data_IF_735654334843
#
_entry.id   IF_735654334843
#
_cell.length_a   1.000
_cell.length_b   1.000
_cell.length_c   1.000
_cell.angle_alpha   90.00
_cell.angle_beta   90.00
_cell.angle_gamma   90.00
#
_symmetry.space_group_name_H-M   'P 1'
#
loop_
_entity.id
_entity.type
_entity.pdbx_description
1 polymer ?
#
# COMPACT_ATOMS: atom_id res chain seq x y z
N UNK A 1 23.96 -9.51 -0.87
CA UNK A 1 22.32 -9.88 -0.17
C UNK A 1 21.36 -8.60 -0.14
N UNK A 2 20.63 -9.04 0.18
CA UNK A 2 19.29 -8.46 0.01
C UNK A 2 18.41 -7.91 1.32
N UNK A 3 18.17 -6.74 0.83
CA UNK A 3 18.11 -6.48 2.53
C UNK A 3 16.55 -6.58 2.62
N UNK A 4 15.75 -7.23 2.58
CA UNK A 4 14.40 -7.91 2.43
C UNK A 4 14.00 -8.96 1.11
N UNK A 5 13.79 -10.40 1.96
CA UNK A 5 13.38 -11.05 1.19
C UNK A 5 11.30 -11.32 0.94
N UNK A 6 10.98 -11.53 0.34
CA UNK A 6 9.60 -11.48 0.74
C UNK A 6 8.70 -13.08 -0.38
N UNK A 7 7.91 -13.48 0.53
CA UNK A 7 7.11 -14.41 -0.54
C UNK A 7 5.65 -13.38 -0.85
N UNK A 8 5.84 -13.60 -2.36
CA UNK A 8 4.95 -12.45 -3.25
C UNK A 8 3.18 -13.39 -2.83
N UNK A 9 3.22 -14.28 -2.87
CA UNK A 9 1.80 -15.25 -2.27
C UNK A 9 2.27 -16.28 -1.67
N UNK A 10 1.24 -16.58 -0.67
CA UNK A 10 1.50 -17.68 -0.26
C UNK A 10 0.90 -19.00 -0.88
N UNK A 11 1.43 -20.23 -0.75
CA UNK A 11 1.01 -21.62 -1.15
C UNK A 11 -0.41 -21.71 -1.14
N UNK A 12 -1.46 -22.04 -2.36
CA UNK A 12 -2.46 -22.21 -1.88
C UNK A 12 -2.97 -23.80 -1.31
N UNK A 13 -1.74 -24.47 -1.54
CA UNK A 13 -2.00 -25.43 -1.07
C UNK A 13 -0.95 -26.11 0.16
N UNK A 14 -1.11 -25.54 1.64
CA UNK A 14 -0.46 -25.81 2.60
C UNK A 14 -0.30 -26.98 3.14
N UNK A 15 -1.10 -28.15 2.70
CA UNK A 15 -0.70 -29.50 3.39
C UNK A 15 0.47 -30.00 1.91
N UNK A 16 0.82 -29.13 0.56
CA UNK A 16 2.06 -29.88 0.54
C UNK A 16 3.21 -29.40 0.56
N UNK A 17 2.99 -27.59 0.51
CA UNK A 17 3.96 -26.49 0.85
C UNK A 17 3.86 -26.16 1.94
N UNK A 18 4.24 -26.82 3.44
CA UNK A 18 3.96 -26.11 5.06
C UNK A 18 4.91 -25.25 4.65
N UNK A 19 3.93 -23.72 5.44
CA UNK A 19 4.16 -22.52 5.97
C UNK A 19 5.88 -22.65 6.84
N UNK A 20 5.80 -23.40 7.89
CA UNK A 20 7.19 -24.02 8.39
C UNK A 20 8.25 -23.91 7.43
N UNK A 21 8.47 -24.91 6.19
CA UNK A 21 9.28 -25.21 5.74
C UNK A 21 9.91 -23.98 4.91
N UNK A 22 8.72 -23.29 4.58
CA UNK A 22 8.96 -21.80 3.91
C UNK A 22 9.80 -20.90 4.99
N UNK A 23 9.39 -20.70 6.12
CA UNK A 23 10.40 -20.07 7.14
C UNK A 23 11.15 -20.01 6.98
N UNK A 24 11.12 -21.60 7.10
CA UNK A 24 12.47 -22.33 8.08
C UNK A 24 13.65 -22.06 6.88
N UNK A 25 13.26 -22.35 5.85
CA UNK A 25 14.25 -21.68 4.39
C UNK A 25 14.41 -20.03 4.70
N UNK A 26 13.81 -19.15 4.29
CA UNK A 26 14.38 -17.86 5.16
C UNK A 26 14.85 -17.86 6.20
N UNK A 27 14.49 -18.47 7.25
CA UNK A 27 15.66 -17.83 8.12
C UNK A 27 16.92 -18.76 8.21
N UNK A 28 17.46 -19.74 7.39
CA UNK A 28 18.29 -20.19 6.74
C UNK A 28 19.22 -19.20 6.43
N UNK A 29 18.60 -18.19 4.93
CA UNK A 29 19.25 -17.31 4.64
C UNK A 29 19.62 -16.45 5.40
N UNK A 30 19.28 -16.09 6.20
CA UNK A 30 19.37 -15.29 7.41
C UNK A 30 20.40 -15.15 8.14
N UNK A 31 20.51 -16.47 8.48
CA UNK A 31 21.55 -16.93 8.74
C UNK A 31 22.69 -16.98 8.25
N UNK A 32 23.11 -17.17 7.50
CA UNK A 32 24.13 -16.92 6.00
C UNK A 32 24.47 -15.81 5.96
N UNK A 33 23.59 -14.52 6.56
CA UNK A 33 24.02 -13.56 5.64
C UNK A 33 23.42 -12.73 4.58
N UNK A 34 22.60 -13.73 3.98
CA UNK A 34 21.85 -13.43 2.92
C UNK A 34 21.06 -12.21 2.25
N UNK A 35 19.99 -12.43 3.74
CA UNK A 35 19.16 -11.44 3.73
C UNK A 35 18.89 -10.94 5.36
N UNK A 36 18.69 -9.56 5.24
CA UNK A 36 18.66 -9.09 6.06
C UNK A 36 17.29 -9.08 7.10
N UNK A 37 16.03 -9.07 6.32
CA UNK A 37 14.72 -9.22 7.03
C UNK A 37 13.96 -9.87 5.82
N UNK A 38 12.51 -10.44 6.48
CA UNK A 38 11.74 -11.38 5.90
C UNK A 38 10.58 -10.72 5.56
N UNK A 39 10.08 -10.67 4.47
CA UNK A 39 8.62 -9.97 4.06
C UNK A 39 8.07 -11.30 3.74
N UNK A 40 6.50 -10.79 3.65
CA UNK A 40 5.45 -11.47 3.33
C UNK A 40 4.79 -10.87 2.59
N UNK A 41 4.14 -11.27 1.18
CA UNK A 41 3.22 -9.79 0.93
C UNK A 41 1.90 -11.02 0.24
N UNK A 42 0.82 -10.05 0.90
CA UNK A 42 -0.43 -10.95 0.38
C UNK A 42 -1.38 -12.29 1.57
N UNK A 43 -1.31 -11.66 2.51
CA UNK A 43 -0.93 -12.21 3.60
C UNK A 43 -2.59 -12.30 4.48
N UNK A 44 -2.89 -13.73 5.35
CA UNK A 44 -3.78 -13.29 6.17
C UNK A 44 -3.41 -12.72 8.10
N UNK A 45 -4.13 -12.54 8.55
CA UNK A 45 -3.32 -12.77 10.24
C UNK A 45 -3.18 -13.64 10.58
N UNK A 46 -3.75 -14.72 10.10
CA UNK A 46 -3.30 -16.23 10.65
C UNK A 46 -1.74 -16.82 10.01
N UNK A 47 -1.70 -16.22 8.32
CA UNK A 47 -0.44 -16.24 8.08
C UNK A 47 0.65 -15.93 8.78
N UNK A 48 0.65 -14.27 9.30
CA UNK A 48 1.20 -13.85 9.76
C UNK A 48 1.70 -14.55 11.31
N UNK A 49 0.86 -14.63 12.41
CA UNK A 49 1.24 -15.38 13.08
C UNK A 49 1.62 -17.24 12.87
N UNK A 50 1.70 -17.24 12.09
CA UNK A 50 2.43 -18.37 11.69
C UNK A 50 3.93 -18.38 11.21
N UNK A 51 3.83 -16.99 10.35
CA UNK A 51 5.58 -16.80 10.23
C UNK A 51 6.09 -16.37 11.58
N UNK A 52 5.36 -15.96 12.37
CA UNK A 52 6.33 -15.49 13.74
C UNK A 52 6.47 -16.74 14.40
N UNK A 53 5.38 -17.76 14.53
CA UNK A 53 5.80 -19.00 15.45
C UNK A 53 6.65 -19.67 14.79
N UNK A 54 7.04 -20.04 13.70
CA UNK A 54 7.89 -20.72 13.23
C UNK A 54 9.74 -20.20 12.61
N UNK A 55 9.46 -18.84 12.97
CA UNK A 55 10.26 -18.25 12.73
C UNK A 55 10.49 -16.16 12.55
N UNK A 56 10.66 -15.64 12.39
CA UNK A 56 10.62 -14.03 12.11
C UNK A 56 9.90 -13.75 10.98
N UNK A 57 8.89 -12.85 11.28
CA UNK A 57 8.41 -12.02 10.06
C UNK A 57 9.02 -9.92 10.69
N UNK A 58 9.64 -9.88 9.37
CA UNK A 58 9.73 -8.56 9.92
C UNK A 58 8.71 -7.28 9.14
N UNK A 59 8.08 -7.26 8.05
CA UNK A 59 7.49 -6.99 7.20
C UNK A 59 6.22 -7.10 6.28
N UNK A 60 5.16 -7.06 6.59
CA UNK A 60 4.19 -7.28 5.84
C UNK A 60 3.99 -5.92 4.22
N UNK A 61 3.38 -6.86 3.06
CA UNK A 61 3.25 -5.94 1.91
C UNK A 61 1.96 -5.92 1.32
N UNK A 62 1.12 -4.87 1.56
CA UNK A 62 -0.50 -5.51 1.38
C UNK A 62 -1.08 -4.44 0.49
N UNK A 63 -1.61 -4.81 -0.33
CA UNK A 63 -2.79 -3.36 -1.07
C UNK A 63 -3.18 -2.26 -0.13
N UNK A 64 -2.53 -1.06 -0.28
CA UNK A 64 -3.42 0.21 0.71
C UNK A 64 -3.30 0.89 0.11
N UNK A 65 -4.43 1.81 0.01
CA UNK A 65 -4.58 3.01 -0.41
C UNK A 65 -5.90 3.74 0.25
N UNK A 66 -6.39 4.88 -0.17
CA UNK A 66 -6.96 6.16 0.57
C UNK A 66 -8.05 5.59 0.04
N UNK A 67 -8.52 4.29 -0.85
CA UNK A 67 -9.86 3.74 -1.51
C UNK A 67 -10.15 2.49 -0.74
N UNK A 68 -8.92 1.52 -0.38
CA UNK A 68 -8.76 0.26 -0.46
C UNK A 68 -7.89 -0.07 1.17
N UNK A 69 -8.66 0.36 2.17
CA UNK A 69 -8.58 -0.02 3.39
C UNK A 69 -8.39 -1.27 4.30
N UNK A 70 -9.03 -2.14 3.98
CA UNK A 70 -9.19 -3.13 4.81
C UNK A 70 -7.85 -3.66 5.66
N UNK A 71 -6.39 -3.57 5.70
CA UNK A 71 -5.19 -3.82 6.52
C UNK A 71 -5.11 -3.04 7.63
N UNK A 72 -6.45 -1.80 7.39
CA UNK A 72 -6.08 -1.14 9.07
C UNK A 72 -7.14 -2.06 10.09
N UNK A 73 -7.82 -2.50 9.61
CA UNK A 73 -9.18 -3.74 10.93
C UNK A 73 -8.60 -5.06 10.51
N UNK A 74 -7.89 -5.88 9.59
CA UNK A 74 -7.85 -6.95 9.04
C UNK A 74 -6.91 -7.64 9.37
N UNK A 75 -5.36 -6.69 9.32
CA UNK A 75 -4.11 -7.04 9.40
C UNK A 75 -3.15 -6.22 10.68
N UNK A 76 -3.53 -5.19 10.52
CA UNK A 76 -2.42 -3.98 11.68
C UNK A 76 -2.97 -4.67 13.06
N UNK A 77 -3.84 -4.81 13.57
CA UNK A 77 -3.98 -5.14 15.23
C UNK A 77 -2.46 -6.33 15.16
N UNK A 78 -2.97 -7.32 14.37
CA UNK A 78 -1.74 -8.75 14.22
C UNK A 78 -0.46 -8.15 14.22
N UNK A 79 0.06 -6.90 13.36
CA UNK A 79 1.43 -6.30 12.80
C UNK A 79 1.63 -5.89 14.63
N UNK A 80 0.59 -4.86 14.74
CA UNK A 80 1.11 -4.70 16.27
C UNK A 80 1.65 -5.15 17.02
N UNK A 81 0.62 -6.23 17.46
CA UNK A 81 1.13 -7.19 18.36
C UNK A 81 1.89 -7.62 18.09
N UNK A 82 2.53 -8.41 16.97
CA UNK A 82 3.63 -8.94 16.78
C UNK A 82 4.87 -8.17 16.11
N UNK A 83 4.80 -6.69 16.30
CA UNK A 83 6.08 -5.92 15.77
C UNK A 83 6.31 -5.94 14.25
N UNK A 84 5.47 -6.11 13.85
CA UNK A 84 5.43 -6.33 12.62
C UNK A 84 5.37 -5.26 11.35
N UNK A 85 6.38 -4.72 10.50
CA UNK A 85 5.89 -3.24 10.08
C UNK A 85 5.02 -3.73 8.82
N UNK A 86 4.40 -2.55 8.02
CA UNK A 86 3.55 -2.47 6.94
C UNK A 86 4.48 -1.84 5.79
N UNK A 87 4.21 -2.33 4.75
CA UNK A 87 4.92 -1.85 3.33
C UNK A 87 3.12 -1.77 2.40
N UNK A 88 2.92 -1.15 1.85
CA UNK A 88 1.60 -0.47 0.82
C UNK A 88 2.04 -0.38 -0.03
N UNK A 89 1.26 -1.32 -0.90
CA UNK A 89 1.33 -1.54 -2.66
C UNK A 89 0.32 -0.71 -3.01
N UNK A 90 0.54 -0.02 -4.41
CA UNK A 90 -0.76 0.26 -5.10
C UNK A 90 -1.26 1.94 -4.51
N UNK A 91 -0.49 2.30 -4.03
CA UNK A 91 -1.39 3.82 -2.51
C UNK A 91 -2.23 4.64 -3.84
N UNK A 92 -1.99 4.68 -4.92
CA UNK A 92 -2.57 5.59 -5.84
C UNK A 92 -3.45 5.06 -6.62
N UNK A 93 -4.23 3.76 -6.20
CA UNK A 93 -5.07 2.57 -7.01
C UNK A 93 -4.73 2.83 -8.18
N UNK A 94 -3.78 2.12 -8.62
CA UNK A 94 -2.99 1.62 -10.03
C UNK A 94 -3.37 2.96 -11.30
N UNK A 95 -3.30 4.31 -10.21
CA UNK A 95 -3.31 5.66 -11.45
C UNK A 95 -4.33 6.69 -11.05
N UNK A 96 -5.38 6.04 -10.61
CA UNK A 96 -6.94 6.54 -10.35
C UNK A 96 -6.53 8.25 -9.51
N UNK A 97 -6.00 7.89 -7.97
CA UNK A 97 -5.59 8.64 -7.00
C UNK A 97 -4.28 9.99 -7.91
N UNK A 98 -4.54 10.19 -8.96
CA UNK A 98 -3.29 11.09 -9.46
C UNK A 98 -3.38 12.02 -9.93
N UNK A 99 -4.90 12.58 -10.53
CA UNK A 99 -5.82 13.48 -10.77
C UNK A 99 -5.69 13.70 -12.41
N UNK A 100 -5.07 12.15 -13.22
CA UNK A 100 -4.92 12.35 -14.34
C UNK A 100 -5.82 11.80 -15.48
N UNK A 101 -6.74 10.88 -14.47
CA UNK A 101 -8.35 9.83 -14.88
C UNK A 101 -9.36 10.60 -14.94
N UNK A 102 -10.24 10.76 -15.84
CA UNK A 102 -11.48 11.07 -16.20
C UNK A 102 -12.84 10.36 -15.84
N UNK A 103 -13.77 10.45 -16.40
CA UNK A 103 -14.91 9.33 -16.54
C UNK A 103 -14.84 9.26 -17.91
N UNK A 104 -14.46 9.22 -18.50
CA UNK A 104 -14.04 9.35 -20.11
C UNK A 104 -12.63 8.32 -20.48
N UNK A 105 -11.97 8.25 -19.12
CA UNK A 105 -11.17 7.53 -19.56
C UNK A 105 -11.00 6.16 -19.26
N UNK A 106 -10.40 5.60 -20.68
CA UNK A 106 -11.05 3.84 -20.97
C UNK A 106 -9.39 3.31 -20.66
N UNK A 107 -9.50 1.79 -20.54
CA UNK A 107 -8.37 1.11 -20.57
C UNK A 107 -8.96 -0.17 -21.40
N UNK A 108 -7.43 -0.67 -21.78
CA UNK A 108 -7.68 -1.84 -23.04
C UNK A 108 -8.38 -2.90 -22.48
N UNK A 109 -8.78 -3.82 -23.49
CA UNK A 109 -9.08 -5.42 -22.91
C UNK A 109 -8.03 -6.07 -22.07
N UNK A 110 -8.44 -6.80 -21.24
CA UNK A 110 -7.59 -7.69 -20.10
C UNK A 110 -7.23 -6.46 -19.13
N UNK A 111 -6.90 -5.26 -19.07
CA UNK A 111 -6.07 -4.31 -17.93
C UNK A 111 -7.21 -4.61 -16.58
N UNK A 112 -6.61 -5.15 -15.26
CA UNK A 112 -6.90 -5.06 -14.43
C UNK A 112 -7.64 -3.87 -13.65
N UNK A 113 -7.66 -3.16 -14.13
CA UNK A 113 -8.57 -1.74 -13.93
C UNK A 113 -9.75 -2.19 -14.09
N UNK A 114 -10.38 -2.33 -15.55
CA UNK A 114 -11.29 -2.94 -15.86
C UNK A 114 -12.12 -3.87 -14.93
N UNK A 115 -11.56 -4.31 -14.09
CA UNK A 115 -12.48 -5.54 -13.23
C UNK A 115 -11.74 -4.83 -11.56
N UNK A 116 -11.15 -3.44 -11.37
CA UNK A 116 -11.19 -3.04 -9.94
C UNK A 116 -12.31 -2.26 -9.44
N UNK A 117 -12.62 -2.95 -8.90
CA UNK A 117 -14.17 -2.02 -8.12
C UNK A 117 -14.00 -0.54 -7.58
N UNK A 118 -12.57 -0.31 -7.23
CA UNK A 118 -12.56 1.41 -7.81
C UNK A 118 -12.87 2.46 -8.77
N UNK A 119 -12.61 1.32 -9.95
CA UNK A 119 -12.67 2.37 -11.12
C UNK A 119 -14.14 2.22 -11.71
N UNK A 120 -15.02 1.16 -10.89
CA UNK A 120 -16.32 1.19 -11.44
C UNK A 120 -17.15 2.67 -11.54
N UNK A 121 -17.83 2.80 -12.37
CA UNK A 121 -18.95 4.16 -12.32
C UNK A 121 -18.73 5.37 -11.03
N UNK A 122 -19.53 4.98 -10.26
CA UNK A 122 -20.08 5.15 -8.61
C UNK A 122 -18.82 5.64 -8.20
N UNK A 123 -17.72 4.64 -8.01
CA UNK A 123 -16.93 4.73 -7.09
C UNK A 123 -15.29 5.53 -7.70
N UNK A 124 -15.62 5.40 -8.75
CA UNK A 124 -14.55 6.29 -9.67
C UNK A 124 -15.04 7.68 -9.74
N UNK A 125 -16.25 7.55 -10.16
CA UNK A 125 -17.04 9.67 -9.73
C UNK A 125 -16.49 10.18 -8.10
N UNK A 126 -16.58 9.22 -6.98
CA UNK A 126 -16.47 9.25 -5.62
C UNK A 126 -14.90 10.34 -5.59
N UNK A 127 -13.91 8.95 -6.34
CA UNK A 127 -12.65 9.37 -5.90
C UNK A 127 -12.02 10.55 -6.84
N UNK A 128 -12.66 10.62 -7.63
CA UNK A 128 -12.56 12.31 -8.81
C UNK A 128 -13.19 13.41 -8.08
N UNK A 129 -14.34 13.84 -7.44
CA UNK A 129 -14.69 14.38 -6.36
C UNK A 129 -13.95 14.83 -5.01
N UNK A 130 -13.63 14.22 -4.84
CA UNK A 130 -12.78 13.48 -3.71
C UNK A 130 -11.17 14.69 -4.07
N UNK A 131 -10.91 14.24 -5.25
CA UNK A 131 -9.57 14.66 -5.52
C UNK A 131 -9.89 16.08 -5.85
N UNK A 132 -11.16 16.75 -6.43
CA UNK A 132 -11.21 17.86 -7.02
C UNK A 132 -11.40 18.68 -5.99
N UNK A 133 -11.75 18.11 -4.69
CA UNK A 133 -11.95 19.08 -3.35
C UNK A 133 -10.62 19.06 -2.39
N UNK A 134 -9.75 18.71 -3.16
CA UNK A 134 -8.46 18.95 -2.47
C UNK A 134 -7.59 20.11 -2.97
N UNK A 135 -7.88 20.82 -4.27
CA UNK A 135 -7.24 21.60 -5.37
C UNK A 135 -6.38 22.41 -4.57
N UNK A 136 -7.30 23.27 -3.62
CA UNK A 136 -6.89 24.33 -2.56
C UNK A 136 -5.28 23.69 -1.77
N UNK A 137 -5.99 22.91 -1.45
CA UNK A 137 -4.36 21.92 -0.45
C UNK A 137 -3.17 21.50 -1.64
N UNK A 138 -3.49 21.41 -3.11
CA UNK A 138 -2.67 21.13 -4.08
C UNK A 138 -1.70 22.21 -4.37
N UNK A 139 -2.58 23.32 -4.08
CA UNK A 139 -1.64 24.50 -4.49
C UNK A 139 -0.88 25.30 -3.14
N UNK A 140 -1.51 25.41 -1.88
CA UNK A 140 -1.05 25.60 -0.49
C UNK A 140 0.20 24.93 -0.40
N UNK A 141 0.34 23.66 -0.74
CA UNK A 141 1.16 22.39 -0.32
C UNK A 141 2.43 22.57 -1.87
N UNK A 142 2.26 23.38 -3.22
CA UNK A 142 2.73 23.76 -4.50
C UNK A 142 3.26 22.40 -4.74
N UNK A 143 1.99 21.11 -4.49
CA UNK A 143 1.84 19.85 -5.28
C UNK A 143 1.27 19.45 -6.52
N UNK A 144 1.54 18.01 -6.65
CA UNK A 144 0.34 17.23 -7.80
C UNK A 144 -1.14 16.27 -6.75
N UNK A 145 -1.98 16.36 -7.42
CA UNK A 145 -2.95 15.07 -6.53
C UNK A 145 -2.39 13.90 -5.74
N UNK A 146 -1.19 13.33 -7.06
CA UNK A 146 -0.46 12.24 -6.55
C UNK A 146 0.70 12.29 -5.28
N UNK A 147 1.09 13.48 -4.94
CA UNK A 147 2.30 14.12 -4.33
C UNK A 147 1.52 13.91 -2.84
N UNK A 148 -0.06 15.16 -2.97
CA UNK A 148 -0.83 14.85 -2.22
C UNK A 148 -1.03 13.74 -1.64
N UNK A 149 -1.59 12.98 -1.97
CA UNK A 149 -2.33 11.47 -1.94
C UNK A 149 -1.59 10.48 -1.14
N UNK A 150 0.24 10.18 -2.04
CA UNK A 150 1.13 9.66 -1.13
C UNK A 150 1.43 10.16 0.30
N UNK A 151 1.96 12.02 0.35
CA UNK A 151 1.93 12.12 1.85
C UNK A 151 0.71 12.09 2.96
N UNK A 152 -0.59 12.07 2.30
CA UNK A 152 -1.44 11.35 3.20
C UNK A 152 -1.20 10.18 3.72
N UNK A 153 -1.22 9.12 2.80
CA UNK A 153 -1.15 7.86 2.68
C UNK A 153 -0.23 7.33 3.80
N UNK A 154 0.92 8.42 4.00
CA UNK A 154 2.04 7.58 4.81
C UNK A 154 1.94 8.18 6.14
N UNK A 155 0.70 8.70 6.47
CA UNK A 155 0.28 8.92 7.98
C UNK A 155 -1.15 8.28 8.36
N UNK A 156 -1.84 7.70 7.47
CA UNK A 156 -2.62 6.84 7.95
C UNK A 156 -2.51 5.93 8.84
N UNK A 157 -1.25 5.28 9.11
CA UNK A 157 -0.74 4.37 9.74
C UNK A 157 0.96 4.71 10.36
N UNK A 158 0.83 4.41 11.41
CA UNK A 158 1.98 4.74 12.04
C UNK A 158 3.13 3.97 11.44
N UNK A 159 4.03 4.55 11.00
CA UNK A 159 5.18 3.78 10.50
C UNK A 159 5.03 2.52 9.06
N UNK A 160 3.81 3.30 8.44
CA UNK A 160 3.94 2.66 7.24
C UNK A 160 4.48 3.11 6.29
N UNK A 161 5.24 2.08 5.15
CA UNK A 161 6.02 2.56 4.33
C UNK A 161 4.95 2.44 3.04
N UNK A 162 5.13 3.15 2.11
CA UNK A 162 4.19 3.56 1.07
C UNK A 162 5.23 3.19 -0.70
N UNK A 163 4.78 2.45 -1.28
CA UNK A 163 5.55 1.72 -1.92
C UNK A 163 4.96 2.42 -3.48
N UNK A 164 5.30 3.26 -4.46
CA UNK A 164 4.92 3.95 -5.40
C UNK A 164 5.67 2.80 -6.59
N UNK A 165 4.46 2.88 -7.54
CA UNK A 165 5.33 1.93 -9.00
C UNK A 165 5.70 3.44 -9.18
N UNK A 166 6.46 3.14 -10.69
CA UNK A 166 6.67 4.20 -11.45
C UNK A 166 7.48 3.31 -12.65
N UNK A 167 6.86 3.89 -13.96
CA UNK A 167 7.21 3.62 -15.45
C UNK A 167 8.16 4.24 -15.98
N UNK A 168 8.54 5.44 -15.26
CA UNK A 168 9.03 6.04 -15.53
C UNK A 168 10.12 6.74 -14.94
N UNK A 169 10.97 7.24 -15.17
CA UNK A 169 11.94 8.32 -13.77
C UNK A 169 11.52 8.89 -13.61
N UNK A 170 10.74 10.27 -14.03
CA UNK A 170 9.71 11.11 -14.29
C UNK A 170 8.95 10.46 -13.05
N UNK A 171 8.12 9.94 -13.38
CA UNK A 171 7.37 9.33 -12.47
C UNK A 171 7.78 8.94 -11.37
N UNK A 172 9.11 8.49 -11.06
CA UNK A 172 9.66 8.15 -9.93
C UNK A 172 9.79 9.43 -9.16
N UNK A 173 10.42 10.49 -9.64
CA UNK A 173 11.13 11.83 -9.24
C UNK A 173 9.81 12.25 -8.18
N UNK A 174 8.68 12.33 -9.56
CA UNK A 174 7.42 13.07 -8.76
C UNK A 174 6.66 12.26 -7.61
N UNK A 175 6.62 11.18 -7.83
CA UNK A 175 6.56 10.40 -6.12
C UNK A 175 7.29 10.78 -5.41
N UNK A 176 8.95 10.64 -5.18
CA UNK A 176 9.70 11.21 -4.55
C UNK A 176 9.39 12.53 -3.85
N UNK A 177 8.38 13.43 -5.02
CA UNK A 177 8.24 14.72 -4.60
C UNK A 177 7.63 14.64 -3.12
N UNK A 178 6.81 13.72 -3.15
CA UNK A 178 5.94 13.56 -1.46
C UNK A 178 6.50 13.70 -0.42
N UNK A 179 8.12 13.77 -0.36
CA UNK A 179 8.01 13.39 0.60
C UNK A 179 8.82 15.12 1.55
N UNK A 180 8.83 15.72 0.44
CA UNK A 180 9.15 17.58 1.05
C UNK A 180 7.82 17.76 1.73
N UNK A 181 6.31 16.85 1.00
CA UNK A 181 5.26 18.00 1.88
C UNK A 181 5.18 17.53 3.57
N UNK A 182 5.17 19.20 4.12
CA UNK A 182 4.78 19.03 5.45
C UNK A 182 3.62 19.09 5.84
N UNK A 183 2.83 18.06 5.47
CA UNK A 183 1.50 18.22 5.10
C UNK A 183 0.54 18.60 6.98
N UNK A 184 0.07 19.73 6.75
CA UNK A 184 -0.11 20.27 8.43
C UNK A 184 -1.37 19.64 9.05
N UNK A 185 -1.77 19.22 10.28
CA UNK A 185 -2.06 18.04 11.36
C UNK A 185 -3.77 18.26 10.90
N UNK A 186 -4.52 19.96 11.33
CA UNK A 186 -5.74 20.04 10.73
C UNK A 186 -6.11 19.61 9.03
N UNK A 187 -5.46 19.46 8.27
CA UNK A 187 -5.42 19.36 6.80
C UNK A 187 -5.32 18.01 6.48
N UNK A 188 -4.49 17.26 7.54
CA UNK A 188 -4.68 15.60 7.49
C UNK A 188 -6.02 15.18 7.87
N UNK A 189 -6.43 16.03 9.07
CA UNK A 189 -7.67 15.18 9.76
C UNK A 189 -8.80 15.44 8.83
N UNK A 190 -8.78 16.72 8.16
CA UNK A 190 -9.87 16.59 7.27
C UNK A 190 -10.09 15.88 6.16
N UNK A 191 -8.63 15.59 5.29
CA UNK A 191 -8.66 15.29 4.45
C UNK A 191 -8.83 13.77 4.76
N UNK A 192 -8.53 13.56 5.78
CA UNK A 192 -8.87 11.67 6.50
C UNK A 192 -10.29 11.65 6.59
N UNK A 193 -11.34 13.02 7.13
CA UNK A 193 -12.66 12.89 7.06
C UNK A 193 -13.57 12.54 5.51
N UNK A 194 -12.86 13.77 4.68
CA UNK A 194 -13.38 13.28 3.59
C UNK A 194 -13.20 11.72 2.82
N UNK A 195 -12.24 11.17 2.73
CA UNK A 195 -11.87 9.60 2.72
C UNK A 195 -12.77 8.89 3.50
N UNK A 196 -12.86 8.83 4.34
CA UNK A 196 -13.70 8.30 5.64
C UNK A 196 -15.72 8.19 4.93
N UNK A 197 -15.87 9.45 4.48
CA UNK A 197 -16.93 9.60 3.59
C UNK A 197 -17.08 9.26 3.06
N UNK A 198 -16.35 8.76 1.94
CA UNK A 198 -16.55 8.04 1.08
C UNK A 198 -16.35 6.16 0.70
N UNK A 199 -15.70 5.81 2.08
CA UNK A 199 -15.30 4.34 2.69
C UNK A 199 -15.65 3.50 3.09
#
# INVERSE_FOLDING_TARGET
HLDVLYTHWQSPDLGLYPLEATVEAMMQLKAQGKVRAIGAANVTADIIRGYCKYGQLDVIQEKYSLLTRRVEKQLLPTCKELGVSVQAYSPLEQGLLTGKVTMETTYPEGSTRNSNPCFQPARRAQALKLLAGWQDLCEKYHCTPAQLVIALTARMIPGLHVLCGARTPEQAIDNAGALHIALEGADAVQMKWDVDAIS
#
